data_IF_682058451668
#
_entry.id   IF_682058451668
#
_cell.length_a   1.000
_cell.length_b   1.000
_cell.length_c   1.000
_cell.angle_alpha   90.00
_cell.angle_beta   90.00
_cell.angle_gamma   90.00
#
_symmetry.space_group_name_H-M   'P 1'
#
loop_
_entity.id
_entity.type
_entity.pdbx_description
1 polymer ?
#
# COMPACT_ATOMS: atom_id res chain seq x y z
N UNK A 1 -45.81 11.48 -49.14
CA UNK A 1 -44.57 11.58 -50.09
C UNK A 1 -43.25 12.50 -49.61
N UNK A 2 -42.17 11.51 -49.07
CA UNK A 2 -41.42 10.94 -50.61
C UNK A 2 -40.11 11.68 -50.59
N UNK A 3 -39.20 11.60 -49.99
CA UNK A 3 -37.58 11.52 -50.74
C UNK A 3 -36.21 11.46 -49.57
N UNK A 4 -35.95 10.49 -49.37
CA UNK A 4 -34.82 9.95 -48.80
C UNK A 4 -33.65 10.17 -49.92
N UNK A 5 -32.37 9.90 -50.19
CA UNK A 5 -31.24 9.55 -48.89
C UNK A 5 -30.07 9.93 -50.02
N UNK A 6 -28.80 10.61 -48.79
CA UNK A 6 -27.77 10.29 -49.31
C UNK A 6 -26.42 9.12 -48.68
N UNK A 7 -26.39 7.97 -48.81
CA UNK A 7 -25.15 7.81 -47.72
C UNK A 7 -23.54 7.94 -48.00
N UNK A 8 -22.90 8.15 -47.08
CA UNK A 8 -21.70 7.67 -47.21
C UNK A 8 -21.32 6.60 -47.44
N UNK A 9 -20.47 5.73 -48.38
CA UNK A 9 -19.90 4.36 -48.11
C UNK A 9 -17.89 5.03 -48.45
N UNK A 10 -17.46 4.13 -47.85
CA UNK A 10 -15.98 4.23 -47.50
C UNK A 10 -14.71 3.59 -48.56
N UNK A 11 -13.89 4.96 -48.93
CA UNK A 11 -12.73 4.51 -50.12
C UNK A 11 -11.51 3.69 -49.76
N UNK A 12 -11.83 2.79 -50.37
CA UNK A 12 -10.56 1.52 -49.91
C UNK A 12 -9.00 1.86 -51.04
N UNK A 13 -7.74 2.58 -50.42
CA UNK A 13 -7.12 2.27 -51.81
C UNK A 13 -5.11 2.29 -51.24
N UNK A 14 -4.96 1.20 -50.72
CA UNK A 14 -4.23 -0.20 -51.44
C UNK A 14 -2.83 1.08 -51.65
N UNK A 15 -1.96 0.66 -50.70
CA UNK A 15 -0.38 0.76 -51.24
C UNK A 15 0.08 -0.81 -51.35
N UNK A 16 0.68 -0.98 -52.58
CA UNK A 16 1.92 -1.99 -52.95
C UNK A 16 3.29 -1.65 -52.61
N UNK A 17 3.65 -2.59 -51.53
CA UNK A 17 5.42 -2.59 -51.75
C UNK A 17 5.81 -4.06 -51.18
N UNK A 18 6.75 -4.65 -52.40
CA UNK A 18 6.58 -6.32 -52.10
C UNK A 18 8.07 -6.13 -51.27
N UNK A 19 8.06 -7.82 -50.95
CA UNK A 19 9.25 -7.89 -50.15
C UNK A 19 9.19 -9.37 -49.35
N UNK A 20 9.22 -10.30 -49.57
CA UNK A 20 10.25 -11.36 -49.08
C UNK A 20 9.76 -12.31 -47.74
N UNK A 21 8.88 -12.90 -47.73
CA UNK A 21 9.03 -13.68 -46.69
C UNK A 21 10.21 -14.94 -46.75
N UNK A 22 10.61 -14.84 -45.46
CA UNK A 22 11.59 -15.95 -44.95
C UNK A 22 11.74 -16.41 -43.99
N UNK A 23 11.12 -17.70 -44.10
CA UNK A 23 11.29 -18.55 -42.39
C UNK A 23 12.45 -18.88 -42.06
N UNK A 24 12.83 -18.23 -40.98
CA UNK A 24 13.70 -18.68 -40.09
C UNK A 24 13.56 -20.29 -39.52
N UNK A 25 14.45 -20.99 -40.21
CA UNK A 25 14.23 -22.72 -39.94
C UNK A 25 15.28 -22.37 -38.62
N UNK A 26 15.18 -23.96 -37.35
CA UNK A 26 15.88 -23.86 -36.39
C UNK A 26 17.07 -24.67 -37.19
N UNK A 27 18.28 -23.82 -36.73
CA UNK A 27 20.00 -24.40 -36.61
C UNK A 27 19.76 -25.45 -35.82
N UNK A 28 20.66 -26.73 -36.03
CA UNK A 28 21.26 -27.67 -35.94
C UNK A 28 22.24 -27.47 -34.93
N UNK A 29 22.32 -27.60 -33.69
CA UNK A 29 24.08 -27.52 -32.93
C UNK A 29 24.62 -28.38 -32.97
N UNK A 30 25.39 -29.02 -34.10
CA UNK A 30 26.50 -30.74 -33.76
C UNK A 30 27.38 -30.16 -32.49
N UNK A 31 27.50 -31.56 -32.12
CA UNK A 31 28.48 -32.35 -31.39
C UNK A 31 29.58 -31.53 -31.52
N UNK A 32 30.30 -31.28 -30.62
CA UNK A 32 31.79 -31.55 -30.03
C UNK A 32 31.99 -31.06 -28.23
N UNK A 33 33.08 -32.21 -28.08
CA UNK A 33 33.45 -32.64 -26.59
C UNK A 33 34.07 -31.39 -25.94
N UNK A 34 33.60 -31.11 -24.79
CA UNK A 34 34.08 -30.03 -23.80
C UNK A 34 34.43 -30.24 -22.80
N UNK A 35 35.70 -29.88 -22.06
CA UNK A 35 36.02 -30.94 -21.04
C UNK A 35 36.02 -31.12 -19.80
N UNK A 36 36.33 -31.99 -18.99
CA UNK A 36 35.90 -31.69 -17.27
C UNK A 36 36.89 -31.05 -16.62
N UNK A 37 35.90 -30.44 -15.53
CA UNK A 37 36.67 -29.85 -14.34
C UNK A 37 37.00 -28.26 -13.97
N UNK A 38 36.31 -27.73 -13.12
CA UNK A 38 37.14 -27.28 -11.99
C UNK A 38 35.78 -26.20 -11.28
N UNK A 39 35.58 -26.85 -10.15
CA UNK A 39 34.77 -26.14 -9.36
C UNK A 39 35.15 -24.72 -8.58
N UNK A 40 33.99 -23.80 -9.04
CA UNK A 40 34.02 -22.21 -8.76
C UNK A 40 33.83 -22.49 -7.34
N UNK A 41 34.46 -22.10 -6.27
CA UNK A 41 33.86 -21.70 -5.12
C UNK A 41 32.89 -20.65 -4.77
N UNK A 42 31.95 -20.63 -4.68
CA UNK A 42 31.30 -19.45 -4.37
C UNK A 42 31.51 -19.16 -2.93
N UNK A 43 32.28 -18.07 -2.82
CA UNK A 43 32.23 -17.07 -1.83
C UNK A 43 30.97 -16.35 -1.45
N UNK A 44 29.98 -16.61 -0.76
CA UNK A 44 29.22 -16.11 0.26
C UNK A 44 29.47 -15.33 0.77
N UNK A 45 29.06 -13.70 0.92
CA UNK A 45 29.78 -12.80 1.98
C UNK A 45 28.92 -13.41 3.27
N UNK A 46 27.86 -13.18 3.51
CA UNK A 46 26.97 -13.33 4.55
C UNK A 46 27.10 -14.67 5.21
N UNK A 47 27.93 -15.56 5.04
CA UNK A 47 28.12 -16.57 5.48
C UNK A 47 28.87 -16.89 7.22
N UNK A 48 29.86 -15.76 7.24
CA UNK A 48 30.97 -16.15 8.25
C UNK A 48 30.58 -14.98 9.46
N UNK A 49 29.26 -14.62 9.52
CA UNK A 49 29.00 -13.33 10.54
C UNK A 49 28.35 -14.42 12.01
N UNK A 50 28.07 -15.79 11.38
CA UNK A 50 27.48 -15.99 12.76
C UNK A 50 28.00 -17.53 13.29
N UNK A 51 29.79 -17.23 13.71
CA UNK A 51 29.86 -18.39 14.63
C UNK A 51 31.17 -17.73 15.06
N UNK A 52 31.06 -17.25 16.05
CA UNK A 52 31.86 -16.78 17.48
C UNK A 52 31.23 -17.25 18.79
N UNK A 53 31.70 -18.37 19.21
CA UNK A 53 30.98 -18.27 20.47
C UNK A 53 31.59 -17.79 21.66
N UNK A 54 30.50 -17.14 22.72
CA UNK A 54 31.37 -16.04 23.66
C UNK A 54 32.12 -17.19 25.06
N UNK A 55 33.50 -16.34 24.82
CA UNK A 55 34.68 -16.86 25.61
C UNK A 55 34.33 -15.49 27.20
N UNK A 56 34.39 -15.85 27.95
CA UNK A 56 35.09 -15.82 29.28
C UNK A 56 35.25 -14.07 29.62
N UNK A 57 34.94 -13.59 30.94
CA UNK A 57 35.29 -12.33 31.37
C UNK A 57 36.31 -13.31 32.58
N UNK A 58 37.72 -12.45 31.74
CA UNK A 58 39.17 -12.58 32.63
C UNK A 58 39.65 -11.12 32.71
N UNK A 59 39.79 -10.44 34.24
CA UNK A 59 40.17 -9.54 34.73
C UNK A 59 42.12 -9.42 34.14
N UNK A 60 41.80 -7.66 33.89
CA UNK A 60 43.01 -7.31 33.43
C UNK A 60 43.53 -6.15 34.43
N UNK A 61 44.59 -5.98 35.46
CA UNK A 61 45.31 -5.74 35.93
C UNK A 61 45.84 -4.11 35.56
N UNK A 62 45.06 -3.35 36.29
CA UNK A 62 46.06 -1.83 35.59
C UNK A 62 47.42 -1.52 36.19
N UNK A 63 48.64 -1.37 35.60
CA UNK A 63 49.52 -1.15 35.72
C UNK A 63 49.75 0.30 35.14
N UNK A 64 49.57 1.14 36.07
CA UNK A 64 50.29 2.59 36.11
C UNK A 64 51.57 2.98 35.50
N UNK A 65 52.11 3.85 34.63
CA UNK A 65 53.49 3.95 34.21
C UNK A 65 53.28 5.70 34.88
N UNK A 66 54.48 6.07 35.85
CA UNK A 66 54.99 7.18 36.45
C UNK A 66 55.15 8.25 35.03
N UNK A 67 55.01 9.65 35.48
CA UNK A 67 55.25 10.87 34.95
C UNK A 67 57.11 10.83 34.45
N UNK A 68 57.32 10.94 32.79
CA UNK A 68 58.32 11.27 32.75
C UNK A 68 58.26 12.39 31.72
N UNK A 69 58.77 13.69 32.00
CA UNK A 69 58.79 14.98 31.20
C UNK A 69 60.01 14.89 30.16
N UNK A 70 59.26 15.08 28.96
CA UNK A 70 59.90 14.96 27.79
C UNK A 70 59.46 15.76 27.15
N UNK A 71 60.98 16.90 26.53
CA UNK A 71 61.00 17.89 25.76
C UNK A 71 59.90 17.90 24.67
N UNK A 72 58.75 19.23 24.45
CA UNK A 72 58.32 19.78 23.26
C UNK A 72 59.06 20.06 21.99
N UNK A 73 59.23 19.06 20.60
CA UNK A 73 59.57 19.92 19.68
C UNK A 73 58.24 20.87 18.87
N UNK A 74 59.00 21.57 18.29
CA UNK A 74 58.04 22.48 17.81
C UNK A 74 57.48 21.92 16.65
N UNK A 75 56.46 21.82 16.91
CA UNK A 75 54.79 21.53 16.39
C UNK A 75 55.41 22.56 14.76
N UNK A 76 55.55 21.71 13.65
CA UNK A 76 55.29 22.50 12.23
C UNK A 76 54.14 23.17 11.80
N UNK A 77 53.53 24.07 12.59
CA UNK A 77 52.13 24.66 12.42
C UNK A 77 51.68 25.15 10.72
N UNK A 78 53.00 25.40 9.34
CA UNK A 78 52.61 24.86 8.42
C UNK A 78 52.71 24.08 7.18
N UNK A 79 52.30 22.69 7.82
CA UNK A 79 51.40 21.70 7.11
C UNK A 79 49.99 21.12 7.00
N UNK A 80 49.32 21.96 7.55
CA UNK A 80 47.84 22.02 7.74
C UNK A 80 46.80 22.89 7.38
N UNK A 81 47.11 23.77 6.49
CA UNK A 81 46.32 25.02 5.54
C UNK A 81 46.50 24.32 4.24
N UNK A 82 46.97 23.44 3.34
CA UNK A 82 46.90 23.13 2.17
C UNK A 82 45.92 22.16 1.52
N UNK A 83 44.78 21.46 2.19
CA UNK A 83 44.30 19.93 2.00
C UNK A 83 42.71 20.34 3.12
N UNK A 84 42.09 21.17 1.88
CA UNK A 84 40.77 21.73 2.25
C UNK A 84 39.65 22.16 1.53
N UNK A 85 40.22 22.14 0.10
CA UNK A 85 39.20 22.36 -0.97
C UNK A 85 38.95 20.98 -1.48
N UNK A 86 37.52 20.46 -0.92
CA UNK A 86 36.88 19.56 -1.30
C UNK A 86 36.34 20.04 -2.65
N UNK A 87 36.56 19.64 -3.84
CA UNK A 87 36.42 20.08 -4.93
C UNK A 87 34.63 20.11 -5.12
N UNK A 88 34.19 21.14 -5.98
CA UNK A 88 32.78 20.70 -6.16
C UNK A 88 32.10 19.59 -6.70
N UNK A 89 32.97 19.07 -7.24
CA UNK A 89 32.15 18.02 -7.96
C UNK A 89 32.66 16.36 -7.32
N UNK A 90 33.07 16.59 -6.03
CA UNK A 90 33.65 15.51 -5.57
C UNK A 90 32.56 15.83 -4.40
N UNK A 91 32.21 16.38 -4.08
CA UNK A 91 30.59 17.02 -3.36
C UNK A 91 29.55 16.77 -3.74
N UNK A 92 29.07 17.12 -5.38
CA UNK A 92 28.12 16.89 -5.83
C UNK A 92 28.16 15.47 -6.73
N UNK A 93 29.20 14.66 -6.58
CA UNK A 93 28.75 13.24 -7.00
C UNK A 93 28.72 12.30 -5.65
N UNK A 94 29.12 12.59 -4.92
CA UNK A 94 28.90 12.14 -3.39
C UNK A 94 27.58 12.26 -2.88
N UNK A 95 27.03 13.53 -2.90
CA UNK A 95 25.74 13.80 -2.34
C UNK A 95 24.95 13.00 -3.56
N UNK A 96 24.86 13.14 -4.76
CA UNK A 96 24.08 11.92 -5.68
C UNK A 96 24.37 10.48 -4.97
N UNK A 97 25.37 9.89 -5.09
CA UNK A 97 25.53 8.62 -4.02
C UNK A 97 24.61 8.31 -2.84
N UNK A 98 24.36 9.25 -2.53
CA UNK A 98 24.24 9.10 -1.09
C UNK A 98 22.49 9.21 -1.14
N UNK A 99 22.26 10.31 -1.96
CA UNK A 99 21.09 9.94 -3.01
C UNK A 99 20.05 9.05 -2.95
N UNK A 100 21.08 8.28 -4.01
CA UNK A 100 20.50 7.22 -4.52
C UNK A 100 20.65 6.31 -3.64
N UNK A 101 21.57 5.74 -2.52
CA UNK A 101 21.62 5.41 -1.56
C UNK A 101 20.84 5.45 -0.77
N UNK A 102 20.04 6.59 -0.29
CA UNK A 102 18.87 6.72 0.46
C UNK A 102 17.75 6.44 -0.01
N UNK A 103 17.44 6.72 -1.76
CA UNK A 103 16.42 6.23 -2.40
C UNK A 103 16.19 4.73 -2.90
N UNK A 104 16.92 4.01 -2.72
CA UNK A 104 17.61 2.72 -2.67
C UNK A 104 17.06 2.20 -1.43
N UNK A 105 17.20 2.05 -0.45
CA UNK A 105 17.09 1.76 1.17
C UNK A 105 15.48 2.33 1.06
N UNK A 106 14.63 3.18 0.57
CA UNK A 106 13.55 3.68 0.77
C UNK A 106 12.54 2.83 0.07
N UNK A 107 12.96 2.35 -0.87
CA UNK A 107 12.17 1.56 -1.86
C UNK A 107 12.34 -0.15 -1.83
N UNK A 108 13.49 0.13 -1.36
CA UNK A 108 14.18 -1.56 -1.59
C UNK A 108 14.73 -2.59 -0.59
N UNK A 109 14.70 -1.81 0.90
CA UNK A 109 15.29 -2.42 1.72
C UNK A 109 14.62 -3.95 2.13
N UNK A 110 14.77 -4.84 2.32
CA UNK A 110 14.22 -5.90 2.78
C UNK A 110 12.61 -5.51 4.09
N UNK A 111 11.89 -6.47 3.74
CA UNK A 111 11.25 -5.91 4.87
C UNK A 111 9.81 -7.14 5.29
N UNK A 112 9.91 -7.64 6.39
CA UNK A 112 9.17 -8.72 7.22
C UNK A 112 7.55 -8.90 6.40
N UNK A 113 6.72 -9.31 6.52
CA UNK A 113 5.37 -9.81 5.67
C UNK A 113 4.12 -9.64 6.83
N UNK A 114 4.86 -9.59 7.75
CA UNK A 114 3.88 -9.18 8.83
C UNK A 114 2.75 -8.42 9.17
N UNK A 115 3.14 -7.28 9.02
CA UNK A 115 2.29 -5.84 8.95
C UNK A 115 1.01 -6.35 7.99
N UNK A 116 1.59 -6.51 6.91
CA UNK A 116 0.60 -6.82 5.59
C UNK A 116 0.01 -8.21 5.65
N UNK A 117 0.35 -8.99 6.71
CA UNK A 117 -0.34 -10.33 6.55
C UNK A 117 -1.82 -9.96 7.66
N UNK A 118 -1.73 -9.06 8.33
CA UNK A 118 -2.65 -8.38 8.90
C UNK A 118 -3.85 -7.49 8.63
N UNK A 119 -3.29 -6.46 7.58
CA UNK A 119 -3.75 -5.38 6.20
C UNK A 119 -4.62 -7.03 5.65
N UNK A 120 -3.88 -7.41 5.04
CA UNK A 120 -4.22 -9.02 4.07
C UNK A 120 -5.83 -9.53 4.96
N UNK A 121 -5.85 -9.63 6.22
CA UNK A 121 -6.91 -10.59 6.52
C UNK A 121 -8.27 -9.74 6.81
N UNK A 122 -7.75 -8.55 7.29
CA UNK A 122 -8.93 -7.09 7.66
C UNK A 122 -9.23 -6.53 6.33
N UNK A 123 -8.37 -6.98 4.98
CA UNK A 123 -8.92 -5.94 3.23
C UNK A 123 -9.73 -7.24 3.39
N UNK A 124 -9.06 -8.79 3.23
CA UNK A 124 -9.86 -9.78 2.73
C UNK A 124 -11.55 -9.65 2.82
N UNK A 125 -11.22 -9.93 4.67
CA UNK A 125 -12.80 -9.26 5.21
C UNK A 125 -13.89 -8.66 4.64
N UNK A 126 -13.47 -7.27 4.88
CA UNK A 126 -13.69 -5.79 4.37
C UNK A 126 -14.38 -6.20 2.57
N UNK A 127 -13.87 -6.67 1.74
CA UNK A 127 -14.03 -7.00 0.64
C UNK A 127 -15.05 -7.53 0.15
N UNK A 128 -15.03 -9.20 1.21
CA UNK A 128 -16.06 -10.06 1.39
C UNK A 128 -17.57 -9.54 1.54
N UNK A 129 -17.20 -8.78 2.96
CA UNK A 129 -18.50 -8.00 3.54
C UNK A 129 -18.93 -6.94 2.42
N UNK A 130 -18.32 -6.03 1.63
CA UNK A 130 -18.38 -5.28 0.65
C UNK A 130 -19.62 -5.74 -0.31
N UNK A 131 -18.98 -6.85 -0.94
CA UNK A 131 -19.89 -7.84 -2.46
C UNK A 131 -20.69 -8.24 -1.35
N UNK A 132 -20.85 -9.02 -0.35
CA UNK A 132 -21.97 -9.24 -0.08
C UNK A 132 -23.06 -8.19 0.61
N UNK A 133 -23.27 -7.23 0.41
CA UNK A 133 -23.59 -6.22 0.66
C UNK A 133 -24.26 -6.15 -0.83
N UNK A 134 -23.10 -5.39 -1.86
CA UNK A 134 -23.74 -5.44 -3.12
C UNK A 134 -24.52 -6.72 -4.11
N UNK A 135 -24.00 -8.10 -3.43
CA UNK A 135 -25.11 -9.13 -3.59
C UNK A 135 -26.44 -9.13 -3.31
N UNK A 136 -26.81 -8.20 -1.99
CA UNK A 136 -27.97 -8.25 -1.23
C UNK A 136 -29.15 -7.57 -2.14
N UNK A 137 -28.85 -6.41 -2.51
CA UNK A 137 -29.32 -5.66 -3.73
C UNK A 137 -29.01 -5.61 -4.82
N UNK A 138 -28.25 -6.51 -5.91
CA UNK A 138 -27.99 -6.30 -6.86
C UNK A 138 -28.68 -6.39 -7.94
N UNK A 139 -30.38 -6.07 -7.81
CA UNK A 139 -31.05 -5.94 -8.58
C UNK A 139 -31.08 -4.80 -8.70
N UNK A 140 -31.41 -4.07 -7.67
CA UNK A 140 -31.45 -2.20 -7.27
C UNK A 140 -30.16 -1.89 -8.11
N UNK A 141 -29.02 -2.19 -7.70
CA UNK A 141 -27.37 -1.50 -8.25
C UNK A 141 -27.42 -1.96 -9.53
N UNK A 142 -27.42 -3.33 -10.00
CA UNK A 142 -26.85 -3.88 -11.55
C UNK A 142 -27.51 -4.29 -12.13
N UNK A 143 -29.02 -4.42 -11.87
CA UNK A 143 -30.06 -5.72 -12.44
C UNK A 143 -30.76 -5.10 -13.79
N UNK A 144 -31.96 -5.37 -14.30
CA UNK A 144 -32.24 -4.35 -15.61
C UNK A 144 -32.72 -3.27 -15.19
N UNK A 145 -33.06 -2.54 -14.56
CA UNK A 145 -33.66 -1.18 -13.93
C UNK A 145 -32.84 -0.77 -12.66
N UNK A 146 -31.62 -0.67 -12.85
CA UNK A 146 -30.79 -0.41 -11.80
C UNK A 146 -31.05 1.52 -11.42
N UNK A 147 -30.78 1.76 -9.98
CA UNK A 147 -31.06 3.17 -10.34
C UNK A 147 -30.63 3.85 -10.91
N UNK A 148 -28.77 3.41 -10.83
CA UNK A 148 -27.89 4.22 -12.04
C UNK A 148 -27.95 3.45 -13.48
N UNK A 149 -28.82 3.98 -14.28
CA UNK A 149 -28.70 3.27 -15.69
C UNK A 149 -27.21 3.79 -16.51
N UNK A 150 -26.77 2.77 -17.48
CA UNK A 150 -26.17 3.33 -18.39
C UNK A 150 -25.78 4.64 -19.13
N UNK A 151 -26.86 5.50 -19.36
CA UNK A 151 -26.88 6.76 -19.92
C UNK A 151 -26.41 7.24 -18.99
N UNK A 152 -27.12 7.85 -17.78
CA UNK A 152 -26.31 8.32 -16.73
C UNK A 152 -25.09 8.28 -16.24
N UNK A 153 -24.78 6.81 -16.22
CA UNK A 153 -23.04 6.65 -16.26
C UNK A 153 -21.91 7.06 -17.11
N UNK A 154 -22.48 6.85 -18.31
CA UNK A 154 -21.82 7.36 -19.40
C UNK A 154 -21.61 8.85 -19.52
N UNK A 155 -22.91 9.60 -19.12
CA UNK A 155 -22.72 11.29 -19.11
C UNK A 155 -21.92 11.81 -17.91
N UNK A 156 -21.45 11.04 -17.28
CA UNK A 156 -20.70 10.80 -15.31
C UNK A 156 -19.09 10.65 -16.30
N UNK A 157 -19.07 10.19 -16.80
CA UNK A 157 -17.68 9.85 -17.41
C UNK A 157 -17.17 10.20 -18.74
N UNK A 158 -18.33 11.04 -19.32
CA UNK A 158 -17.33 11.99 -20.69
C UNK A 158 -16.13 12.08 -20.57
N UNK A 159 -15.78 12.85 -19.39
CA UNK A 159 -14.30 13.28 -19.20
C UNK A 159 -13.35 12.46 -18.36
N UNK A 160 -13.77 11.04 -17.57
CA UNK A 160 -12.88 11.00 -17.14
C UNK A 160 -12.91 9.03 -17.59
N UNK A 161 -11.87 8.45 -17.30
CA UNK A 161 -12.06 6.98 -17.91
C UNK A 161 -12.09 5.99 -16.74
N UNK A 162 -13.48 5.42 -17.34
CA UNK A 162 -14.06 4.13 -16.50
C UNK A 162 -14.27 3.07 -17.40
N UNK A 163 -14.00 1.75 -16.44
CA UNK A 163 -14.88 0.94 -17.09
C UNK A 163 -14.76 -0.46 -16.29
N UNK A 164 -16.03 -1.10 -16.58
CA UNK A 164 -16.44 -2.41 -15.88
C UNK A 164 -17.39 -3.60 -16.97
N UNK A 165 -16.86 -4.63 -17.13
CA UNK A 165 -17.47 -5.70 -17.70
C UNK A 165 -18.84 -6.07 -17.20
N UNK A 166 -19.37 -5.80 -16.12
CA UNK A 166 -20.64 -5.69 -15.45
C UNK A 166 -21.62 -5.11 -16.43
N UNK A 167 -20.98 -4.16 -17.22
CA UNK A 167 -21.67 -3.29 -18.16
C UNK A 167 -22.30 -4.43 -19.41
N UNK A 168 -21.37 -5.40 -19.49
CA UNK A 168 -21.76 -6.47 -21.17
C UNK A 168 -22.74 -7.48 -20.18
N UNK A 169 -23.43 -7.45 -19.18
CA UNK A 169 -24.53 -8.48 -19.20
C UNK A 169 -25.79 -7.19 -18.36
N UNK A 170 -27.15 -8.34 -18.79
CA UNK A 170 -27.87 -7.65 -18.06
C UNK A 170 -29.06 -8.74 -17.62
N UNK A 171 -27.86 -9.90 -17.60
CA UNK A 171 -28.42 -11.38 -16.93
C UNK A 171 -28.47 -11.55 -15.54
N UNK A 172 -29.39 -11.50 -14.20
CA UNK A 172 -29.15 -11.28 -12.99
C UNK A 172 -28.18 -12.36 -12.73
N UNK A 173 -28.32 -13.43 -13.18
CA UNK A 173 -26.95 -15.05 -12.64
C UNK A 173 -25.52 -14.37 -12.71
N UNK A 174 -25.44 -13.76 -13.91
CA UNK A 174 -24.19 -13.29 -14.13
C UNK A 174 -23.27 -12.56 -13.44
N UNK A 175 -24.41 -11.62 -13.03
CA UNK A 175 -23.85 -10.46 -11.84
C UNK A 175 -24.01 -10.63 -10.35
N UNK A 176 -24.95 -11.90 -9.98
CA UNK A 176 -24.97 -12.49 -8.87
C UNK A 176 -23.24 -13.28 -8.81
N UNK A 177 -23.48 -14.16 -9.73
CA UNK A 177 -21.94 -14.99 -10.04
C UNK A 177 -20.90 -14.06 -10.09
N UNK A 178 -20.64 -12.76 -10.61
CA UNK A 178 -19.54 -11.93 -10.30
C UNK A 178 -19.17 -11.58 -8.95
N UNK A 179 -20.20 -11.53 -8.39
CA UNK A 179 -20.27 -11.13 -6.76
C UNK A 179 -19.91 -12.24 -5.73
N UNK A 180 -20.50 -13.50 -5.89
CA UNK A 180 -20.02 -14.94 -5.37
C UNK A 180 -18.85 -15.05 -5.41
N UNK A 181 -18.30 -14.88 -6.92
CA UNK A 181 -16.52 -15.31 -7.21
C UNK A 181 -16.00 -14.36 -6.69
N UNK A 182 -16.28 -12.79 -6.54
CA UNK A 182 -15.96 -12.04 -5.77
C UNK A 182 -15.84 -11.66 -4.26
N UNK A 183 -16.63 -12.68 -3.58
CA UNK A 183 -16.85 -13.04 -2.20
C UNK A 183 -15.88 -14.19 -2.12
N UNK A 184 -15.79 -15.38 -2.64
CA UNK A 184 -15.17 -15.95 -2.40
C UNK A 184 -13.28 -15.87 -2.43
N UNK A 185 -12.57 -15.34 -3.54
CA UNK A 185 -11.62 -14.87 -3.98
C UNK A 185 -11.44 -13.90 -2.49
N UNK A 186 -11.72 -12.59 -1.87
CA UNK A 186 -11.89 -12.13 -0.72
C UNK A 186 -11.68 -13.04 0.00
N UNK A 187 -12.38 -13.59 0.62
CA UNK A 187 -12.19 -14.79 1.23
C UNK A 187 -11.29 -15.97 1.87
N UNK A 188 -10.83 -16.09 0.33
CA UNK A 188 -9.27 -16.87 -0.20
C UNK A 188 -7.99 -15.69 0.48
N UNK A 189 -8.00 -14.50 0.25
CA UNK A 189 -7.28 -13.22 0.47
C UNK A 189 -7.23 -13.51 1.84
N UNK A 190 -8.51 -12.95 2.36
CA UNK A 190 -8.44 -13.30 4.08
C UNK A 190 -7.68 -14.46 4.53
N UNK A 191 -7.59 -16.10 4.12
CA UNK A 191 -7.36 -16.94 4.93
C UNK A 191 -5.70 -17.05 4.29
N UNK A 192 -5.35 -16.38 3.59
CA UNK A 192 -4.29 -16.43 2.65
C UNK A 192 -4.28 -17.82 2.10
N UNK A 193 -5.34 -18.05 1.10
CA UNK A 193 -5.22 -19.68 0.35
C UNK A 193 -4.79 -18.84 -1.38
N UNK A 194 -3.59 -18.85 -1.84
CA UNK A 194 -2.99 -19.10 -3.18
C UNK A 194 -3.25 -17.87 -3.17
N UNK A 195 -2.33 -16.39 -2.12
CA UNK A 195 -2.17 -15.07 -1.95
C UNK A 195 -2.01 -14.67 -3.36
N UNK A 196 -0.81 -15.15 -4.29
CA UNK A 196 -0.89 -14.03 -5.32
C UNK A 196 -1.46 -14.30 -6.43
N UNK A 197 -2.55 -15.08 -6.36
CA UNK A 197 -3.51 -15.33 -7.75
C UNK A 197 -5.14 -14.65 -6.75
N UNK A 198 -5.38 -14.47 -5.31
CA UNK A 198 -6.28 -14.15 -4.80
C UNK A 198 -6.06 -12.90 -4.84
N UNK A 199 -5.07 -12.34 -4.27
CA UNK A 199 -5.17 -10.50 -4.26
C UNK A 199 -5.43 -10.30 -5.71
N UNK A 200 -4.54 -10.53 -6.57
CA UNK A 200 -5.03 -9.62 -7.96
C UNK A 200 -6.42 -10.06 -8.21
N UNK A 201 -6.84 -10.97 -8.01
CA UNK A 201 -8.27 -11.69 -8.59
C UNK A 201 -9.50 -10.41 -7.59
N UNK A 202 -9.65 -10.39 -6.45
CA UNK A 202 -9.89 -9.60 -5.02
C UNK A 202 -9.85 -8.19 -6.03
N UNK A 203 -8.59 -7.94 -5.88
CA UNK A 203 -8.84 -6.04 -6.56
C UNK A 203 -9.33 -5.96 -7.94
N UNK A 204 -9.15 -7.04 -8.96
CA UNK A 204 -10.15 -6.76 -10.09
C UNK A 204 -11.36 -6.80 -9.79
N UNK A 205 -11.96 -8.22 -9.52
CA UNK A 205 -13.53 -8.37 -9.30
C UNK A 205 -14.16 -6.71 -8.21
N UNK A 206 -13.23 -6.03 -7.51
CA UNK A 206 -13.88 -5.20 -6.79
C UNK A 206 -13.40 -3.77 -7.42
N UNK A 207 -12.79 -3.60 -8.24
CA UNK A 207 -12.30 -2.59 -9.24
C UNK A 207 -13.39 -2.49 -10.33
N UNK A 208 -13.95 -3.92 -10.40
CA UNK A 208 -15.15 -3.65 -11.76
C UNK A 208 -16.59 -2.87 -11.38
N UNK A 209 -16.76 -3.57 -9.72
CA UNK A 209 -18.05 -3.24 -9.26
C UNK A 209 -17.87 -1.43 -8.92
N UNK A 210 -16.33 -1.08 -8.47
CA UNK A 210 -16.30 0.44 -8.18
C UNK A 210 -16.17 1.06 -9.59
N UNK A 211 -16.13 0.73 -10.67
CA UNK A 211 -15.77 1.34 -12.29
C UNK A 211 -17.44 1.53 -12.52
N UNK A 212 -18.46 0.22 -12.04
CA UNK A 212 -19.90 0.20 -12.37
C UNK A 212 -20.41 1.28 -11.91
N UNK A 213 -20.31 1.25 -10.64
CA UNK A 213 -21.07 1.68 -9.41
C UNK A 213 -20.42 2.99 -8.57
N UNK A 214 -20.06 3.82 -9.56
CA UNK A 214 -19.41 5.27 -9.36
C UNK A 214 -19.90 5.95 -8.38
N UNK A 215 -21.28 6.39 -8.55
CA UNK A 215 -22.25 7.19 -7.80
C UNK A 215 -23.01 6.66 -6.57
N UNK A 216 -22.68 5.28 -6.80
CA UNK A 216 -22.85 4.56 -5.49
C UNK A 216 -21.66 4.42 -4.23
N UNK A 217 -20.48 4.24 -4.80
CA UNK A 217 -19.29 4.42 -4.33
C UNK A 217 -19.37 5.38 -2.47
N UNK A 218 -18.61 5.15 -1.92
CA UNK A 218 -18.29 5.99 -0.93
C UNK A 218 -16.51 5.47 -0.55
N UNK A 219 -15.88 6.37 0.55
CA UNK A 219 -14.81 6.72 0.18
C UNK A 219 -13.69 5.10 1.18
N UNK A 220 -14.99 4.43 1.82
CA UNK A 220 -14.47 2.57 2.18
C UNK A 220 -13.64 1.79 1.38
N UNK A 221 -14.67 1.81 -0.38
CA UNK A 221 -14.75 1.41 -1.50
C UNK A 221 -13.40 1.34 -2.09
N UNK A 222 -12.81 2.99 -2.21
CA UNK A 222 -11.49 3.30 -2.80
C UNK A 222 -10.69 3.02 -1.64
N UNK A 223 -10.99 3.12 -0.48
CA UNK A 223 -9.41 2.47 0.74
C UNK A 223 -9.35 1.07 0.05
N UNK A 224 -10.37 0.03 0.10
CA UNK A 224 -10.04 -0.98 0.31
C UNK A 224 -9.53 -1.49 -1.33
N UNK A 225 -10.12 -1.21 -2.32
CA UNK A 225 -9.54 -1.42 -3.60
C UNK A 225 -7.96 -0.68 -3.60
N UNK A 226 -7.64 0.12 -3.11
CA UNK A 226 -6.28 0.73 -3.09
C UNK A 226 -5.55 -0.28 -2.29
N UNK A 227 -5.70 -0.36 -0.86
CA UNK A 227 -5.01 -1.90 -0.48
C UNK A 227 -5.37 -2.99 -1.09
N UNK A 228 -6.13 -3.66 -1.70
CA UNK A 228 -6.34 -4.76 -2.52
C UNK A 228 -4.89 -4.64 -3.46
N UNK A 229 -5.13 -3.75 -4.07
CA UNK A 229 -3.63 -3.28 -5.32
C UNK A 229 -2.67 -3.64 -4.69
N UNK A 230 -2.03 -2.91 -3.75
CA UNK A 230 -0.84 -2.86 -3.20
C UNK A 230 -0.22 -4.04 -2.32
N UNK A 231 -1.59 -4.96 -2.12
CA UNK A 231 -1.33 -6.38 -1.73
C UNK A 231 -0.54 -7.27 -2.61
N UNK A 232 -1.58 -7.13 -3.92
CA UNK A 232 -0.56 -7.95 -4.68
C UNK A 232 0.78 -7.98 -5.38
N UNK A 233 1.38 -6.91 -4.70
CA UNK A 233 3.03 -6.99 -5.09
C UNK A 233 3.65 -7.35 -3.48
N UNK A 234 2.80 -7.74 -2.41
CA UNK A 234 2.91 -8.19 -1.47
C UNK A 234 3.48 -9.46 -1.21
N UNK A 235 4.40 -9.82 -0.25
CA UNK A 235 4.31 -11.56 -0.09
C UNK A 235 2.90 -11.87 1.39
N UNK A 236 2.09 -10.68 1.28
CA UNK A 236 1.54 -10.88 2.99
C UNK A 236 1.09 -12.49 2.84
N UNK A 237 0.65 -13.80 2.57
CA UNK A 237 0.56 -14.75 2.60
C UNK A 237 2.11 -15.89 2.85
N UNK A 238 3.47 -14.81 3.53
CA UNK A 238 4.72 -15.87 4.17
C UNK A 238 3.99 -16.30 5.35
N UNK A 239 3.01 -15.37 6.01
CA UNK A 239 2.54 -15.52 7.71
C UNK A 239 1.44 -15.90 7.93
N UNK A 240 1.16 -16.77 8.52
CA UNK A 240 -0.56 -16.62 9.54
C UNK A 240 -2.05 -16.97 8.39
N UNK A 241 -0.88 -17.90 7.24
CA UNK A 241 -1.78 -18.30 6.42
C UNK A 241 -2.01 -19.25 5.63
N UNK A 242 -2.92 -19.65 4.90
CA UNK A 242 -2.89 -21.17 4.86
C UNK A 242 -1.72 -21.81 3.39
N UNK A 243 -1.09 -21.00 2.69
CA UNK A 243 -0.27 -21.07 1.73
C UNK A 243 0.85 -20.80 2.62
N UNK A 244 1.11 -20.19 3.84
CA UNK A 244 2.50 -20.80 4.62
C UNK A 244 2.43 -22.29 5.26
N UNK A 245 1.18 -23.02 5.92
CA UNK A 245 0.96 -24.03 5.75
C UNK A 245 1.24 -25.05 4.87
N UNK A 246 0.53 -24.47 3.69
CA UNK A 246 1.14 -25.25 2.60
C UNK A 246 2.70 -25.91 1.86
N UNK A 247 3.10 -24.22 1.91
CA UNK A 247 4.86 -24.20 2.19
C UNK A 247 5.46 -25.21 2.60
N UNK A 248 5.35 -24.98 3.87
CA UNK A 248 6.02 -26.28 5.02
C UNK A 248 5.58 -27.77 4.49
N UNK A 249 4.56 -28.10 3.50
CA UNK A 249 4.15 -29.35 3.55
C UNK A 249 4.99 -29.88 2.17
N UNK A 250 4.88 -28.35 1.34
CA UNK A 250 5.23 -29.16 -0.31
C UNK A 250 6.01 -28.55 -1.28
N UNK A 251 6.94 -27.90 -0.07
CA UNK A 251 8.13 -27.10 -0.28
C UNK A 251 8.18 -25.33 -0.89
N UNK A 252 8.49 -25.12 -1.22
CA UNK A 252 8.34 -23.40 -2.03
C UNK A 252 8.04 -23.94 -3.30
N UNK A 253 7.24 -22.92 -4.10
CA UNK A 253 6.74 -22.80 -5.27
C UNK A 253 6.78 -21.41 -5.66
N UNK A 254 6.42 -21.14 -6.61
CA UNK A 254 6.81 -19.40 -7.33
C UNK A 254 5.11 -18.49 -6.64
N UNK A 255 3.60 -19.46 -6.66
CA UNK A 255 3.03 -18.98 -6.46
C UNK A 255 2.52 -19.16 -4.65
N UNK A 256 3.55 -19.51 -3.72
CA UNK A 256 3.69 -19.52 -2.74
C UNK A 256 4.74 -18.77 -1.48
N UNK A 257 3.98 -17.55 -1.03
CA UNK A 257 4.48 -16.09 -0.52
C UNK A 257 5.76 -16.94 0.49
N UNK A 258 6.65 -15.76 0.41
CA UNK A 258 8.24 -16.05 1.47
C UNK A 258 7.56 -15.59 2.93
N UNK A 259 8.26 -16.07 3.73
CA UNK A 259 8.14 -15.72 5.56
C UNK A 259 9.59 -14.55 5.42
N UNK A 260 10.63 -14.99 4.57
CA UNK A 260 11.74 -14.21 4.82
C UNK A 260 11.61 -12.57 4.23
N UNK A 261 12.43 -11.31 4.91
CA UNK A 261 12.29 -10.51 4.70
C UNK A 261 12.37 -10.21 2.88
N UNK A 262 11.68 -9.59 1.93
CA UNK A 262 11.50 -8.71 1.06
C UNK A 262 11.76 -7.58 0.44
N UNK A 263 12.06 -7.18 -0.78
CA UNK A 263 11.90 -6.02 -1.04
C UNK A 263 10.36 -5.37 -1.48
N UNK A 264 9.71 -6.73 -1.98
CA UNK A 264 8.64 -6.10 -2.59
C UNK A 264 7.48 -6.12 -1.32
N UNK A 265 7.75 -6.31 -0.43
CA UNK A 265 6.48 -5.54 1.31
C UNK A 265 7.04 -4.53 1.66
N UNK A 266 8.54 -4.24 1.16
CA UNK A 266 8.79 -2.52 1.59
C UNK A 266 7.92 -1.76 0.49
N UNK A 267 7.90 -2.08 -0.76
CA UNK A 267 7.17 -1.49 -2.09
C UNK A 267 6.12 -1.08 -1.66
N UNK A 268 5.10 -2.20 -1.35
CA UNK A 268 4.05 -2.36 -1.02
C UNK A 268 3.48 -1.59 0.20
N UNK A 269 4.43 -1.47 1.27
CA UNK A 269 4.07 -0.89 2.14
C UNK A 269 4.48 0.53 2.33
N UNK A 270 6.07 1.05 1.54
CA UNK A 270 6.01 2.53 1.06
C UNK A 270 4.71 2.92 0.02
N UNK A 271 4.26 2.21 -0.82
CA UNK A 271 3.08 2.52 -1.64
C UNK A 271 1.83 3.12 -0.43
N UNK A 272 1.27 1.97 0.18
CA UNK A 272 0.41 2.42 1.05
C UNK A 272 0.46 4.02 2.13
N UNK A 273 1.49 3.95 2.55
CA UNK A 273 2.02 4.86 3.51
C UNK A 273 2.03 6.04 2.46
N UNK A 274 2.41 6.22 1.00
CA UNK A 274 2.61 7.24 0.27
C UNK A 274 1.21 7.95 -0.01
N UNK A 275 0.33 6.74 -0.78
CA UNK A 275 -0.94 6.80 -0.79
C UNK A 275 -2.10 7.13 0.00
N UNK A 276 -1.79 7.07 1.74
CA UNK A 276 -2.26 7.58 2.70
C UNK A 276 -1.73 9.23 3.02
N UNK A 277 -0.56 9.54 2.46
CA UNK A 277 -0.12 10.62 2.55
C UNK A 277 -0.81 11.70 1.88
N UNK A 278 -0.88 10.90 0.49
CA UNK A 278 -1.98 11.74 -0.62
C UNK A 278 -3.25 11.91 -0.20
N UNK A 279 -4.31 11.31 0.45
CA UNK A 279 -5.10 11.18 0.77
C UNK A 279 -5.48 12.12 2.30
N UNK A 280 -4.95 12.48 2.88
CA UNK A 280 -4.81 13.11 3.89
C UNK A 280 -4.51 14.09 3.73
N UNK A 281 -3.40 14.75 2.84
CA UNK A 281 -2.61 16.30 2.22
C UNK A 281 -4.39 16.38 1.37
N UNK A 282 -4.57 15.88 0.50
CA UNK A 282 -5.85 16.22 -0.52
C UNK A 282 -6.93 16.84 0.53
N UNK A 283 -7.32 15.66 1.38
CA UNK A 283 -8.57 15.80 2.47
C UNK A 283 -8.12 17.25 3.33
N UNK A 284 -7.04 17.27 3.74
CA UNK A 284 -6.74 18.37 4.95
C UNK A 284 -6.94 19.54 4.09
N UNK A 285 -5.96 19.70 2.55
CA UNK A 285 -6.32 21.06 1.79
C UNK A 285 -7.50 21.38 1.16
N UNK A 286 -8.46 20.24 1.05
CA UNK A 286 -9.93 20.60 0.21
C UNK A 286 -11.03 21.54 1.80
N UNK A 287 -10.53 20.62 3.07
CA UNK A 287 -11.17 21.46 4.26
C UNK A 287 -10.38 22.79 4.50
N UNK A 288 -9.10 23.39 4.17
CA UNK A 288 -8.51 24.41 4.43
C UNK A 288 -9.06 25.60 3.42
N UNK A 289 -10.06 25.27 1.99
CA UNK A 289 -10.61 25.91 1.08
C UNK A 289 -11.95 26.80 2.05
N UNK A 290 -13.36 25.72 3.00
CA UNK A 290 -13.98 26.19 3.61
C UNK A 290 -13.69 27.26 4.36
N UNK A 291 -14.54 28.30 4.94
CA UNK A 291 -14.42 29.30 5.92
C UNK A 291 -15.20 28.50 7.60
N UNK A 292 -15.52 27.80 7.19
CA UNK A 292 -16.27 26.65 8.31
C UNK A 292 -15.08 26.04 9.32
N UNK A 293 -14.32 25.54 8.09
CA UNK A 293 -13.19 24.93 9.01
C UNK A 293 -11.95 25.90 9.90
N UNK A 294 -11.65 27.06 9.25
CA UNK A 294 -10.99 28.01 10.16
C UNK A 294 -11.90 28.82 11.09
N UNK A 295 -13.16 29.22 11.40
CA UNK A 295 -14.23 29.59 12.40
C UNK A 295 -14.50 28.54 13.32
N UNK A 296 -13.71 27.04 12.53
CA UNK A 296 -14.31 26.21 14.07
C UNK A 296 -15.56 25.97 13.86
N UNK A 297 -16.14 25.75 12.87
CA UNK A 297 -17.86 25.49 13.09
C UNK A 297 -17.89 23.79 12.48
N UNK A 298 -16.69 23.73 11.39
CA UNK A 298 -17.28 22.45 10.43
C UNK A 298 -17.59 20.94 11.40
N UNK A 299 -17.21 20.78 12.24
CA UNK A 299 -17.57 19.58 13.52
C UNK A 299 -18.70 20.08 13.90
N UNK A 300 -19.23 20.78 14.24
CA UNK A 300 -20.84 21.36 14.75
C UNK A 300 -21.77 21.15 13.71
N UNK A 301 -21.65 21.01 12.43
CA UNK A 301 -22.39 20.94 11.56
C UNK A 301 -22.28 19.34 11.16
N UNK A 302 -21.08 18.40 11.38
CA UNK A 302 -21.14 17.11 11.23
C UNK A 302 -22.23 16.35 12.71
N UNK A 303 -21.89 17.00 13.49
CA UNK A 303 -22.58 16.42 14.87
C UNK A 303 -23.85 16.53 14.93
N UNK A 304 -24.34 17.71 14.63
CA UNK A 304 -25.93 18.00 14.48
C UNK A 304 -26.33 17.55 13.32
N UNK A 305 -25.83 16.96 12.74
CA UNK A 305 -26.59 15.92 11.73
C UNK A 305 -27.76 14.74 11.93
N UNK A 306 -28.41 14.62 12.38
CA UNK A 306 -29.13 13.68 12.80
C UNK A 306 -29.25 12.11 11.93
N UNK A 307 -29.11 12.35 9.94
CA UNK A 307 -28.91 11.13 9.27
C UNK A 307 -27.49 11.19 9.37
N UNK A 308 -26.45 10.90 9.56
CA UNK A 308 -25.06 10.73 10.06
C UNK A 308 -24.84 10.32 11.59
N UNK A 309 -25.77 10.51 12.66
CA UNK A 309 -25.28 10.33 13.65
C UNK A 309 -25.48 8.86 14.09
N UNK A 310 -24.67 7.59 14.86
CA UNK A 310 -24.83 6.63 15.09
C UNK A 310 -25.22 6.70 16.86
N UNK A 311 -24.55 7.86 17.74
CA UNK A 311 -24.53 8.01 18.91
C UNK A 311 -25.17 9.60 19.10
N UNK A 312 -25.68 9.49 20.06
CA UNK A 312 -25.80 11.24 20.61
C UNK A 312 -24.74 11.99 20.97
N UNK A 313 -24.51 13.08 20.15
CA UNK A 313 -23.39 13.44 20.12
C UNK A 313 -23.99 15.25 20.42
N UNK A 314 -25.12 15.61 20.17
CA UNK A 314 -25.19 16.48 20.50
C UNK A 314 -25.14 17.44 21.60
N UNK A 315 -24.84 16.99 23.25
CA UNK A 315 -24.31 17.27 24.38
C UNK A 315 -23.24 18.24 23.95
N UNK A 316 -21.94 17.92 22.95
CA UNK A 316 -20.78 18.31 22.05
C UNK A 316 -21.24 20.08 22.05
N UNK A 317 -22.42 20.49 21.55
CA UNK A 317 -22.69 21.56 21.32
C UNK A 317 -22.55 22.08 22.40
N UNK A 318 -22.99 21.81 23.50
CA UNK A 318 -22.57 22.75 25.17
C UNK A 318 -21.66 23.06 24.78
N UNK A 319 -20.15 22.89 24.36
CA UNK A 319 -19.28 23.22 24.65
C UNK A 319 -18.48 23.68 23.34
N UNK A 320 -18.77 24.98 22.43
CA UNK A 320 -18.59 24.76 21.17
C UNK A 320 -16.87 25.11 21.00
N UNK A 321 -16.33 25.72 22.31
CA UNK A 321 -14.77 25.84 22.28
C UNK A 321 -13.77 24.54 22.19
N UNK A 322 -14.71 22.99 22.22
CA UNK A 322 -14.06 22.05 22.45
C UNK A 322 -14.52 21.49 20.64
N UNK A 323 -15.36 21.80 20.25
CA UNK A 323 -16.17 21.51 18.65
C UNK A 323 -14.82 22.28 18.04
N UNK A 324 -14.22 23.27 17.91
CA UNK A 324 -13.44 24.44 17.63
C UNK A 324 -12.22 23.90 17.69
N UNK A 325 -11.36 23.29 18.62
CA UNK A 325 -10.57 22.90 19.16
C UNK A 325 -10.27 21.74 18.30
N UNK A 326 -11.21 20.42 18.31
CA UNK A 326 -11.53 19.42 17.42
C UNK A 326 -11.27 19.68 15.97
N UNK A 327 -12.09 20.58 15.44
CA UNK A 327 -12.31 20.79 13.92
C UNK A 327 -11.13 21.67 13.48
N UNK A 328 -10.11 22.57 14.15
CA UNK A 328 -9.12 22.84 13.79
C UNK A 328 -7.51 21.82 13.94
N UNK A 329 -7.93 20.96 15.30
CA UNK A 329 -7.22 19.63 14.83
C UNK A 329 -6.95 18.74 14.10
N UNK A 330 -8.06 18.44 13.50
CA UNK A 330 -8.69 17.83 12.80
C UNK A 330 -8.06 17.92 11.28
N UNK A 331 -8.05 19.17 11.01
CA UNK A 331 -7.62 20.51 9.77
C UNK A 331 -6.18 20.37 10.02
N UNK A 332 -5.17 20.35 11.11
CA UNK A 332 -4.23 20.98 11.49
C UNK A 332 -3.49 19.29 10.65
N UNK A 333 -4.20 18.08 11.56
CA UNK A 333 -3.45 16.80 11.82
C UNK A 333 -3.85 16.23 10.12
N UNK A 334 -5.03 16.26 9.42
CA UNK A 334 -5.26 16.03 8.11
C UNK A 334 -3.90 17.02 7.45
N UNK A 335 -3.82 18.26 7.40
CA UNK A 335 -3.06 18.67 6.45
C UNK A 335 -1.61 18.18 6.63
N UNK A 336 -1.18 18.53 7.81
CA UNK A 336 0.69 17.95 8.15
C UNK A 336 0.66 16.42 8.34
N UNK A 337 -0.15 15.65 8.33
CA UNK A 337 0.04 14.01 8.40
C UNK A 337 1.01 13.50 7.74
N UNK A 338 1.03 14.36 6.59
CA UNK A 338 1.98 14.00 5.48
C UNK A 338 3.68 14.19 5.72
N UNK A 339 3.71 14.94 6.92
CA UNK A 339 4.80 15.59 7.19
C UNK A 339 5.57 15.02 8.59
N UNK A 340 4.18 14.77 9.61
CA UNK A 340 4.67 14.31 10.77
C UNK A 340 4.69 12.67 10.87
N UNK A 341 3.76 12.08 10.06
CA UNK A 341 3.91 10.37 10.03
C UNK A 341 5.57 10.05 9.77
N UNK A 342 6.21 10.44 9.49
CA UNK A 342 8.08 9.96 9.12
C UNK A 342 8.65 10.38 10.64
N UNK A 343 8.91 10.88 11.13
CA UNK A 343 10.13 11.51 12.06
C UNK A 343 9.51 10.55 13.48
N UNK A 344 10.36 9.39 14.37
CA UNK A 344 10.20 8.50 15.39
C UNK A 344 9.03 9.09 16.73
N UNK A 345 9.57 10.11 16.59
CA UNK A 345 9.19 11.09 18.09
C UNK A 345 7.58 11.57 17.69
N UNK A 346 7.33 11.96 16.41
CA UNK A 346 6.07 12.68 15.89
C UNK A 346 4.76 11.11 15.72
N UNK A 347 5.47 10.00 15.14
CA UNK A 347 4.54 9.01 14.28
C UNK A 347 3.27 8.77 15.09
N UNK A 348 3.78 8.34 17.12
CA UNK A 348 2.82 7.55 17.68
C UNK A 348 1.91 8.29 17.73
N UNK A 349 2.41 9.80 18.23
CA UNK A 349 0.86 10.77 18.35
C UNK A 349 -0.28 11.05 17.17
N UNK A 350 0.69 10.88 15.78
CA UNK A 350 0.09 11.09 14.65
C UNK A 350 -0.98 9.86 14.55
N UNK A 351 -0.44 8.48 15.05
CA UNK A 351 -1.00 7.40 14.64
C UNK A 351 -2.52 7.28 15.69
N UNK A 352 -1.99 7.70 16.54
CA UNK A 352 -2.85 7.71 17.79
C UNK A 352 -4.34 8.48 17.51
N UNK A 353 -3.77 9.60 17.30
CA UNK A 353 -4.85 10.90 16.45
C UNK A 353 -5.63 9.84 15.39
N UNK A 354 -5.01 8.98 14.29
CA UNK A 354 -5.98 8.72 13.55
C UNK A 354 -6.68 7.62 14.15
N UNK A 355 -6.42 6.88 15.49
CA UNK A 355 -7.02 5.75 15.73
C UNK A 355 -8.30 6.88 16.43
N UNK A 356 -8.00 7.89 17.27
CA UNK A 356 -9.09 8.58 17.64
C UNK A 356 -10.18 9.27 16.77
N UNK A 357 -9.36 9.83 15.36
CA UNK A 357 -10.26 10.43 14.55
C UNK A 357 -11.50 9.35 13.97
N UNK A 358 -10.80 8.03 13.39
CA UNK A 358 -11.11 7.39 12.59
C UNK A 358 -11.97 6.72 13.65
N UNK A 359 -12.22 6.70 14.73
CA UNK A 359 -12.86 5.37 15.92
C UNK A 359 -14.05 6.58 16.19
N UNK A 360 -13.50 7.81 16.44
CA UNK A 360 -14.71 8.67 16.25
C UNK A 360 -15.50 8.17 15.36
N UNK A 361 -15.70 8.44 13.95
CA UNK A 361 -16.17 8.77 12.93
C UNK A 361 -17.20 7.14 12.62
N UNK A 362 -16.57 5.96 13.09
CA UNK A 362 -16.65 4.93 12.97
C UNK A 362 -17.98 4.26 14.24
N UNK A 363 -17.80 5.15 15.70
CA UNK A 363 -18.40 4.60 16.37
C UNK A 363 -19.98 5.75 16.40
N UNK A 364 -19.17 7.10 16.37
CA UNK A 364 -20.78 7.99 16.17
C UNK A 364 -21.10 8.74 14.96
N UNK A 365 -20.45 8.77 13.72
CA UNK A 365 -20.77 8.99 12.37
C UNK A 365 -21.50 8.19 11.30
N UNK A 366 -22.01 7.09 11.43
CA UNK A 366 -22.68 6.08 10.74
C UNK A 366 -22.15 5.72 9.59
N UNK A 367 -20.58 5.02 10.15
CA UNK A 367 -19.96 4.97 9.07
C UNK A 367 -18.38 3.68 9.67
N UNK A 368 -18.95 3.20 10.21
CA UNK A 368 -18.38 2.08 11.05
C UNK A 368 -16.98 1.59 10.21
N UNK A 369 -17.35 0.94 9.06
CA UNK A 369 -16.67 0.36 7.89
C UNK A 369 -15.26 1.20 7.14
N UNK A 370 -15.64 2.69 7.01
CA UNK A 370 -14.56 3.20 6.83
C UNK A 370 -13.70 3.82 7.71
N UNK A 371 -14.40 3.94 8.82
CA UNK A 371 -13.40 4.21 10.03
C UNK A 371 -12.15 3.08 10.46
N UNK A 372 -13.00 1.90 10.53
CA UNK A 372 -12.10 0.86 10.77
C UNK A 372 -11.28 0.38 9.73
N UNK A 373 -11.69 0.56 8.51
CA UNK A 373 -10.29 0.51 7.50
C UNK A 373 -9.14 1.42 7.55
N UNK A 374 -9.68 2.77 7.55
CA UNK A 374 -8.44 3.37 7.61
C UNK A 374 -7.79 3.36 8.92
N UNK A 375 -8.11 2.84 10.12
CA UNK A 375 -7.15 2.37 11.06
C UNK A 375 -6.50 1.69 10.34
N UNK A 376 -6.78 0.48 9.88
CA UNK A 376 -6.41 -0.95 8.89
C UNK A 376 -4.80 -0.38 8.01
N UNK A 377 -5.46 0.44 7.25
CA UNK A 377 -4.96 1.38 6.61
C UNK A 377 -3.45 1.80 7.03
N UNK A 378 -3.71 2.47 8.23
CA UNK A 378 -2.44 3.46 9.25
C UNK A 378 -1.99 2.15 9.68
N UNK A 379 -1.82 0.72 9.67
CA UNK A 379 -0.99 0.11 10.53
C UNK A 379 0.43 -0.16 9.53
N UNK A 380 0.22 -0.08 8.22
CA UNK A 380 1.52 0.19 7.17
C UNK A 380 2.27 1.07 8.19
N UNK A 381 2.20 2.17 9.02
CA UNK A 381 3.12 2.57 9.97
C UNK A 381 4.10 2.19 11.04
N UNK A 382 3.19 0.69 11.49
CA UNK A 382 3.80 -0.22 12.42
C UNK A 382 4.92 -0.84 11.71
N UNK A 383 5.90 -0.74 12.81
CA UNK A 383 6.78 -1.98 12.10
C UNK A 383 6.68 -3.29 12.52
N UNK A 384 6.92 -4.17 11.15
CA UNK A 384 6.61 -5.54 11.42
C UNK A 384 7.03 -6.58 12.72
N UNK A 385 8.11 -5.81 12.84
CA UNK A 385 8.60 -6.79 14.01
C UNK A 385 8.07 -6.89 15.28
N UNK A 386 7.17 -5.02 15.55
CA UNK A 386 6.30 -5.24 16.85
C UNK A 386 5.52 -6.18 16.64
N UNK A 387 4.51 -5.90 15.32
CA UNK A 387 3.25 -6.65 14.97
C UNK A 387 3.83 -8.51 15.19
N UNK A 388 4.79 -8.75 14.85
CA UNK A 388 5.16 -10.50 14.36
C UNK A 388 4.90 -10.41 16.16
N UNK A 389 5.89 -9.68 17.42
CA UNK A 389 5.91 -10.17 18.65
C UNK A 389 4.34 -9.61 19.42
N UNK A 390 3.41 -9.35 19.34
CA UNK A 390 2.37 -8.90 19.62
C UNK A 390 1.27 -10.13 19.18
N UNK A 391 1.27 -10.22 18.22
CA UNK A 391 0.42 -11.56 17.42
C UNK A 391 0.65 -12.77 17.80
N UNK A 392 2.15 -12.99 17.92
CA UNK A 392 3.34 -14.12 18.02
C UNK A 392 2.72 -14.57 19.88
N UNK A 393 2.53 -13.82 20.71
CA UNK A 393 2.25 -13.75 21.88
C UNK A 393 0.56 -14.13 22.01
N UNK A 394 0.06 -13.51 21.10
CA UNK A 394 -1.75 -14.02 20.87
C UNK A 394 -1.82 -15.35 20.30
N UNK A 395 -1.11 -15.94 19.90
CA UNK A 395 -1.26 -17.79 18.90
C UNK A 395 -0.44 -18.34 19.72
N UNK A 396 0.37 -18.11 20.85
CA UNK A 396 0.89 -18.82 21.50
C UNK A 396 0.53 -19.19 22.90
N UNK A 397 -0.84 -18.37 23.28
CA UNK A 397 -1.68 -18.39 24.16
C UNK A 397 -2.76 -19.38 23.99
#
# INVERSE_FOLDING_TARGET
>A
MSRCPMRFRPNRRRHRGRGGALWCSPVPCRGGPVPSARKCPRRDPWAQRLSRPAKGWAATKQRKPAAAIGQMAPRDRRRTMAEGRVSPVRGARAFVTDWMAAWNRFWFEPLLPHTLAVIRVFTGAMAAYIHAIWLSHVDDFMGPTPWVDRPAWEALHDRDWAWSWLWYFDQPALLIGHQVVAIVAALALMVGLATRITSVLSWWLMLMVCHRLTLALFGLDQIVVMLLMYLMLSQCGGVWSIDRRLRSRIGPRWWLATDQPHFSNRVATRLIQLHLCVIYAFSGLSKARGEMWFDGSALWYALVNYEYQSLDLVWLGRYPWLVSLLTLATLFWETFYCALVWPRLTRPFVLGMAVVVHGGIALALGMPTFGWMMIVANMAFIQPQAVRRIVGKLLNR
#
